data_IF_233217431637
#
_entry.id   IF_233217431637
#
_cell.length_a   1.000
_cell.length_b   1.000
_cell.length_c   1.000
_cell.angle_alpha   90.00
_cell.angle_beta   90.00
_cell.angle_gamma   90.00
#
_symmetry.space_group_name_H-M   'P 1'
#
loop_
_entity.id
_entity.type
_entity.pdbx_description
1 polymer ?
#
# COMPACT_ATOMS: atom_id res chain seq x y z
N UNK A 1 31.40 2.18 23.62
CA UNK A 1 31.64 1.41 25.19
C UNK A 1 30.20 1.04 25.03
N UNK A 2 29.81 -0.80 25.03
CA UNK A 2 28.35 -1.25 25.65
C UNK A 2 28.77 -1.66 26.36
N UNK A 3 27.17 -1.89 27.68
CA UNK A 3 27.35 -3.11 27.97
C UNK A 3 25.62 -3.98 28.49
N UNK A 4 25.73 -5.29 28.48
CA UNK A 4 24.28 -6.14 28.96
C UNK A 4 24.22 -6.58 30.25
N UNK A 5 23.56 -6.25 31.19
CA UNK A 5 23.47 -6.78 32.16
C UNK A 5 22.24 -7.16 32.25
N UNK A 6 22.04 -8.09 33.26
CA UNK A 6 20.93 -8.55 34.14
C UNK A 6 20.59 -8.56 35.59
N UNK A 7 19.63 -7.55 35.41
CA UNK A 7 18.95 -6.65 37.17
C UNK A 7 18.07 -7.54 37.78
N UNK A 8 17.88 -8.72 38.91
CA UNK A 8 16.72 -8.97 39.46
C UNK A 8 16.11 -7.97 40.53
N UNK A 9 14.90 -7.66 40.27
CA UNK A 9 14.02 -7.39 41.20
C UNK A 9 12.95 -8.05 41.71
N UNK A 10 12.31 -7.70 43.29
CA UNK A 10 11.35 -8.60 43.84
C UNK A 10 10.30 -8.72 42.50
N UNK A 11 9.29 -9.58 42.52
CA UNK A 11 8.16 -9.31 41.65
C UNK A 11 7.15 -8.41 42.15
N UNK A 12 6.82 -7.52 41.43
CA UNK A 12 5.29 -6.55 42.33
C UNK A 12 4.01 -7.70 42.73
N UNK A 13 4.02 -8.81 42.31
CA UNK A 13 2.54 -9.36 42.30
C UNK A 13 2.92 -11.06 43.41
N UNK A 14 4.07 -10.74 43.19
CA UNK A 14 4.81 -12.35 44.44
C UNK A 14 6.38 -11.60 44.73
N UNK A 15 6.57 -10.94 46.34
CA UNK A 15 7.79 -10.37 46.51
C UNK A 15 8.57 -11.83 46.98
N UNK A 16 8.44 -13.05 46.98
CA UNK A 16 9.30 -14.18 47.19
C UNK A 16 9.84 -14.75 45.72
N UNK A 17 9.52 -13.88 44.38
CA UNK A 17 9.65 -14.29 43.12
C UNK A 17 10.87 -13.23 42.55
N UNK A 18 11.34 -13.36 41.92
CA UNK A 18 12.30 -12.65 41.26
C UNK A 18 12.01 -12.13 39.66
N UNK A 19 11.83 -10.68 39.43
CA UNK A 19 11.51 -10.55 37.97
C UNK A 19 12.77 -10.34 37.38
N UNK A 20 13.25 -10.77 36.71
CA UNK A 20 14.81 -10.77 35.72
C UNK A 20 14.54 -9.20 34.54
N UNK A 21 15.40 -8.30 34.88
CA UNK A 21 15.03 -7.54 33.53
C UNK A 21 16.57 -7.78 32.75
N UNK A 22 16.75 -7.12 31.89
CA UNK A 22 18.06 -7.25 30.79
C UNK A 22 18.20 -5.82 30.18
N UNK A 23 19.58 -5.45 31.04
CA UNK A 23 19.48 -3.80 30.74
C UNK A 23 20.86 -3.52 29.29
N UNK A 24 20.36 -2.89 28.54
CA UNK A 24 21.06 -2.20 27.13
C UNK A 24 21.35 -1.33 27.57
N UNK A 25 22.91 -0.69 27.52
CA UNK A 25 23.57 0.49 27.68
C UNK A 25 24.95 0.36 26.56
N UNK A 26 24.90 1.81 25.68
CA UNK A 26 25.41 2.07 24.71
C UNK A 26 25.96 3.99 25.48
N UNK A 27 27.58 3.73 25.26
CA UNK A 27 27.26 5.63 25.49
C UNK A 27 26.65 6.25 24.83
N UNK A 28 26.39 7.48 24.68
CA UNK A 28 25.71 8.77 24.32
C UNK A 28 24.06 8.03 23.53
N UNK A 29 23.58 7.15 24.46
CA UNK A 29 22.46 6.78 23.87
C UNK A 29 21.45 6.19 25.73
N UNK A 30 20.33 6.72 25.22
CA UNK A 30 19.14 5.89 27.05
C UNK A 30 19.35 4.51 27.39
N UNK A 31 19.18 3.83 28.59
CA UNK A 31 19.23 2.58 29.43
C UNK A 31 18.20 2.45 28.36
N UNK A 32 17.96 1.00 28.04
CA UNK A 32 16.65 0.17 27.51
C UNK A 32 16.47 -1.13 28.44
N UNK A 33 15.64 -1.54 29.25
CA UNK A 33 15.25 -2.70 29.94
C UNK A 33 14.59 -3.75 28.97
N UNK A 34 14.58 -4.94 28.97
CA UNK A 34 13.76 -6.06 28.33
C UNK A 34 13.98 -7.24 29.61
N UNK A 35 12.18 -7.91 29.90
CA UNK A 35 11.48 -8.28 30.66
C UNK A 35 12.40 -10.18 29.99
N UNK A 36 13.12 -10.36 31.66
CA UNK A 36 13.44 -12.09 30.90
C UNK A 36 12.47 -13.16 31.68
N UNK A 37 12.03 -13.71 30.75
CA UNK A 37 10.78 -14.71 31.04
C UNK A 37 11.62 -16.08 31.67
N UNK A 38 12.51 -15.56 32.87
CA UNK A 38 13.33 -16.84 33.51
C UNK A 38 12.82 -16.63 35.35
N UNK A 39 11.97 -17.25 35.80
CA UNK A 39 11.51 -17.59 37.05
C UNK A 39 12.46 -18.03 37.76
N UNK A 40 12.59 -17.54 39.62
CA UNK A 40 12.89 -18.50 40.30
C UNK A 40 12.41 -17.49 42.15
N UNK A 41 12.99 -17.71 42.58
CA UNK A 41 13.03 -17.60 44.36
C UNK A 41 13.89 -16.14 44.17
N UNK A 42 13.63 -15.17 44.88
CA UNK A 42 14.50 -13.91 45.06
C UNK A 42 15.45 -14.27 46.22
N UNK A 43 15.40 -15.07 46.86
CA UNK A 43 16.28 -15.05 47.72
C UNK A 43 17.60 -16.20 47.31
N UNK A 44 17.40 -16.85 45.59
CA UNK A 44 18.21 -17.77 45.32
C UNK A 44 18.90 -16.81 44.23
N UNK A 45 18.90 -15.56 44.26
CA UNK A 45 19.18 -14.32 42.93
C UNK A 45 20.71 -13.95 43.59
N UNK A 46 21.91 -14.11 43.37
CA UNK A 46 22.98 -13.24 43.31
C UNK A 46 23.30 -12.27 42.57
N UNK A 47 22.51 -10.90 42.98
CA UNK A 47 23.09 -9.76 41.63
C UNK A 47 24.33 -9.09 41.73
N UNK A 48 25.45 -9.46 42.18
CA UNK A 48 26.75 -9.13 41.64
C UNK A 48 27.37 -10.44 40.48
N UNK A 49 26.71 -11.77 40.95
CA UNK A 49 27.30 -12.78 39.82
C UNK A 49 26.09 -12.78 38.59
N UNK A 50 25.22 -11.78 38.62
CA UNK A 50 24.10 -11.88 38.25
C UNK A 50 23.58 -13.39 37.09
N UNK A 51 23.30 -14.47 38.37
CA UNK A 51 22.81 -15.63 37.93
C UNK A 51 22.14 -16.42 39.42
N UNK A 52 21.39 -17.41 39.62
CA UNK A 52 21.16 -18.11 40.42
C UNK A 52 21.99 -18.93 41.57
N UNK A 53 21.95 -18.77 42.56
CA UNK A 53 23.11 -19.04 43.52
C UNK A 53 23.48 -20.52 43.20
N UNK A 54 24.67 -21.41 43.32
CA UNK A 54 24.70 -23.34 42.95
C UNK A 54 24.01 -23.48 44.43
N UNK A 55 23.22 -24.76 44.00
CA UNK A 55 22.62 -25.54 44.66
C UNK A 55 20.63 -25.13 44.90
N UNK A 56 20.57 -23.97 44.32
CA UNK A 56 18.98 -23.21 44.15
C UNK A 56 18.39 -24.54 43.51
N UNK A 57 17.08 -24.58 43.02
CA UNK A 57 16.28 -25.59 42.22
C UNK A 57 16.40 -24.63 41.00
N UNK A 58 16.66 -25.71 40.10
CA UNK A 58 17.01 -25.87 38.23
C UNK A 58 18.26 -24.03 38.20
N UNK A 59 18.86 -24.57 39.38
CA UNK A 59 19.95 -23.19 39.25
C UNK A 59 20.91 -23.22 37.69
N UNK A 60 21.22 -24.99 37.54
CA UNK A 60 22.23 -24.74 36.60
C UNK A 60 21.61 -24.36 34.96
N UNK A 61 19.71 -24.48 34.95
CA UNK A 61 19.49 -25.04 33.77
C UNK A 61 18.86 -23.15 33.88
N UNK A 62 18.55 -22.72 34.55
CA UNK A 62 18.43 -20.48 34.48
C UNK A 62 19.16 -20.01 34.02
N UNK A 63 20.66 -20.30 34.81
CA UNK A 63 21.47 -19.85 34.25
C UNK A 63 22.42 -20.26 32.85
N UNK A 64 22.33 -21.48 32.58
CA UNK A 64 22.36 -21.58 31.26
C UNK A 64 21.45 -20.46 30.30
N UNK A 65 20.36 -21.14 30.79
CA UNK A 65 19.36 -19.99 29.86
C UNK A 65 19.87 -18.14 29.72
N UNK A 66 20.25 -17.71 30.87
CA UNK A 66 20.56 -16.22 31.09
C UNK A 66 22.03 -16.36 30.76
N UNK A 67 23.04 -16.88 30.06
CA UNK A 67 24.13 -17.22 29.82
C UNK A 67 23.79 -16.96 28.53
N UNK A 68 23.33 -18.17 27.97
CA UNK A 68 22.99 -18.01 26.25
C UNK A 68 22.35 -16.78 25.45
N UNK A 69 21.23 -16.55 26.78
CA UNK A 69 20.15 -15.07 25.88
C UNK A 69 21.17 -14.22 26.29
N UNK A 70 22.27 -13.46 26.97
CA UNK A 70 23.10 -12.75 27.12
C UNK A 70 24.07 -12.62 26.04
N UNK A 71 24.58 -14.07 25.55
CA UNK A 71 25.83 -14.10 24.68
C UNK A 71 24.96 -14.07 23.80
N UNK A 72 23.73 -14.61 23.12
CA UNK A 72 23.24 -13.93 21.68
C UNK A 72 23.22 -12.67 21.32
N UNK A 73 23.04 -11.76 22.52
CA UNK A 73 23.23 -10.42 22.27
C UNK A 73 24.14 -9.74 22.53
N UNK A 74 25.33 -10.11 22.96
CA UNK A 74 26.94 -9.84 22.40
C UNK A 74 27.03 -10.08 21.38
N UNK A 75 26.80 -11.11 21.10
CA UNK A 75 27.56 -11.82 19.52
C UNK A 75 26.79 -10.92 18.44
N UNK A 76 25.15 -10.65 18.39
CA UNK A 76 24.56 -9.68 17.78
C UNK A 76 25.09 -8.01 18.02
N UNK A 77 25.42 -7.46 18.78
CA UNK A 77 26.27 -6.14 19.19
C UNK A 77 27.87 -5.97 18.31
N UNK A 78 28.34 -7.27 18.84
CA UNK A 78 29.71 -7.30 18.01
C UNK A 78 30.02 -7.30 16.55
N UNK A 79 28.54 -8.03 15.72
CA UNK A 79 28.38 -7.99 14.13
C UNK A 79 28.40 -6.82 13.75
N UNK A 80 27.22 -6.32 14.32
CA UNK A 80 26.96 -5.10 14.27
C UNK A 80 28.36 -3.41 14.03
N UNK A 81 29.19 -3.67 15.33
CA UNK A 81 30.29 -2.94 15.64
C UNK A 81 31.41 -3.80 14.24
N UNK A 82 31.33 -4.65 14.45
CA UNK A 82 32.35 -5.17 12.87
C UNK A 82 31.86 -4.88 11.70
N UNK A 83 30.38 -4.78 11.68
CA UNK A 83 29.88 -4.25 10.21
C UNK A 83 30.26 -2.70 9.91
N UNK A 84 30.35 -1.94 10.85
CA UNK A 84 30.83 -0.77 10.71
C UNK A 84 29.25 0.12 11.32
N UNK A 85 28.10 -0.58 11.51
CA UNK A 85 26.82 -0.12 11.67
C UNK A 85 26.70 0.89 12.80
N UNK A 86 26.01 1.83 12.96
CA UNK A 86 25.37 2.12 13.95
C UNK A 86 24.48 1.88 14.45
N UNK A 87 24.13 1.46 15.91
CA UNK A 87 22.93 1.10 16.51
C UNK A 87 22.85 1.31 17.53
N UNK A 88 21.57 1.75 18.26
CA UNK A 88 21.36 1.56 19.66
C UNK A 88 20.50 0.63 20.59
N UNK A 89 20.48 0.79 21.74
CA UNK A 89 20.11 0.25 22.75
C UNK A 89 18.45 -0.51 22.56
N UNK A 90 17.81 0.00 22.06
CA UNK A 90 16.48 0.13 21.30
C UNK A 90 16.55 -0.99 20.40
N UNK A 91 17.71 -0.48 19.29
CA UNK A 91 17.39 -1.66 18.26
C UNK A 91 17.74 -3.40 18.89
N UNK A 92 18.86 -3.12 19.32
CA UNK A 92 19.71 -4.23 19.92
C UNK A 92 18.45 -5.07 21.36
N UNK A 93 17.77 -4.15 22.00
CA UNK A 93 16.67 -4.95 22.39
C UNK A 93 15.94 -5.65 21.61
N UNK A 94 15.05 -4.94 20.23
CA UNK A 94 14.51 -5.20 19.67
C UNK A 94 14.86 -6.50 18.39
N UNK A 95 16.47 -6.81 18.33
CA UNK A 95 17.15 -7.51 17.50
C UNK A 95 16.55 -8.81 16.79
N UNK A 96 16.15 -10.07 18.06
CA UNK A 96 15.70 -11.06 17.96
C UNK A 96 13.62 -11.64 18.38
N UNK A 97 13.47 -9.93 18.26
CA UNK A 97 12.11 -10.44 18.85
C UNK A 97 10.94 -10.57 17.66
N UNK A 98 11.90 -10.14 16.74
CA UNK A 98 11.05 -10.78 14.98
C UNK A 98 11.73 -12.39 14.99
N UNK A 99 12.39 -13.22 15.62
CA UNK A 99 12.85 -14.38 15.09
C UNK A 99 11.70 -15.00 16.55
N UNK A 100 11.46 -14.38 17.34
CA UNK A 100 10.38 -15.14 18.30
C UNK A 100 9.00 -14.86 18.20
N UNK A 101 8.94 -14.24 16.88
CA UNK A 101 7.62 -14.17 16.43
C UNK A 101 7.26 -14.95 15.29
N UNK A 102 8.60 -15.38 14.63
CA UNK A 102 8.72 -16.16 13.62
C UNK A 102 8.58 -17.77 13.97
N UNK A 103 8.82 -18.19 15.14
CA UNK A 103 7.79 -19.76 15.47
C UNK A 103 6.93 -19.94 15.12
N UNK A 104 5.62 -19.13 15.66
CA UNK A 104 4.25 -18.99 14.97
C UNK A 104 3.91 -18.84 13.94
N UNK A 105 4.30 -19.83 12.87
CA UNK A 105 3.52 -20.23 11.57
C UNK A 105 3.84 -18.81 10.88
N UNK A 106 5.21 -18.73 10.48
CA UNK A 106 6.01 -17.80 9.11
C UNK A 106 4.71 -18.11 7.93
N UNK A 107 3.75 -16.80 7.62
CA UNK A 107 2.80 -16.87 6.37
C UNK A 107 3.69 -16.66 5.76
N UNK A 108 4.56 -17.27 4.68
CA UNK A 108 5.52 -16.78 3.85
C UNK A 108 4.86 -17.02 2.38
N UNK A 109 4.74 -15.63 1.64
CA UNK A 109 3.99 -15.23 0.96
C UNK A 109 5.15 -14.82 -0.42
N UNK A 110 5.51 -14.77 -1.62
CA UNK A 110 6.10 -14.05 -2.30
C UNK A 110 5.52 -12.78 -2.40
N UNK A 111 6.11 -11.29 -3.22
CA UNK A 111 5.36 -10.23 -3.47
C UNK A 111 4.84 -10.80 -4.57
N UNK A 112 5.13 -11.92 -5.30
CA UNK A 112 4.61 -11.94 -6.67
C UNK A 112 3.05 -12.18 -6.22
N UNK A 113 2.84 -13.61 -5.50
CA UNK A 113 1.99 -14.45 -5.01
C UNK A 113 0.49 -13.57 -4.04
N UNK A 114 1.25 -12.61 -3.30
CA UNK A 114 0.46 -11.27 -2.92
C UNK A 114 0.33 -10.11 -3.75
N UNK A 115 0.55 -10.14 -4.82
CA UNK A 115 -0.10 -9.16 -6.04
C UNK A 115 -1.25 -10.27 -6.50
N UNK A 116 -0.82 -10.99 -7.08
CA UNK A 116 -1.67 -12.19 -7.53
C UNK A 116 -3.01 -12.40 -6.90
N UNK A 117 -2.99 -12.47 -5.67
CA UNK A 117 -4.26 -12.70 -4.30
C UNK A 117 -5.29 -11.44 -4.51
N UNK A 118 -4.26 -10.43 -4.53
CA UNK A 118 -5.34 -8.94 -5.04
C UNK A 118 -5.79 -8.43 -6.28
N UNK A 119 -5.21 -9.04 -7.12
CA UNK A 119 -5.71 -9.32 -8.79
C UNK A 119 -7.05 -9.74 -8.30
N UNK A 120 -7.01 -11.26 -8.09
CA UNK A 120 -8.09 -12.08 -8.04
C UNK A 120 -9.36 -11.31 -7.12
N UNK A 121 -8.98 -11.29 -5.99
CA UNK A 121 -9.82 -10.37 -5.06
C UNK A 121 -10.64 -9.29 -5.65
N UNK A 122 -10.01 -8.51 -6.34
CA UNK A 122 -10.33 -7.01 -7.10
C UNK A 122 -11.46 -7.49 -8.35
N UNK A 123 -10.79 -8.97 -9.04
CA UNK A 123 -11.89 -9.56 -9.95
C UNK A 123 -13.37 -9.84 -9.48
N UNK A 124 -12.95 -10.17 -8.33
CA UNK A 124 -14.57 -11.28 -7.86
C UNK A 124 -15.45 -10.30 -7.44
N UNK A 125 -14.34 -9.05 -6.30
CA UNK A 125 -15.14 -7.53 -6.12
C UNK A 125 -16.37 -7.17 -7.25
N UNK A 126 -17.69 -6.86 -6.72
CA UNK A 126 -19.12 -6.90 -7.21
C UNK A 126 -19.34 -5.41 -6.30
N UNK A 127 -20.03 -4.54 -7.09
CA UNK A 127 -20.69 -3.57 -6.34
C UNK A 127 -22.49 -3.48 -7.54
N UNK A 128 -22.91 -3.05 -7.03
CA UNK A 128 -24.19 -2.35 -7.48
C UNK A 128 -24.28 -0.79 -7.63
N UNK A 129 -24.44 -0.24 -8.82
CA UNK A 129 -24.60 1.16 -8.84
C UNK A 129 -25.67 1.27 -10.11
N UNK A 130 -26.80 2.05 -9.52
CA UNK A 130 -28.14 2.57 -10.50
C UNK A 130 -28.99 1.24 -10.66
N UNK A 131 -28.71 0.09 -9.56
CA UNK A 131 -29.42 -1.12 -9.89
C UNK A 131 -28.61 -1.99 -11.03
N UNK A 132 -27.67 -1.96 -11.45
CA UNK A 132 -26.69 -2.99 -12.17
C UNK A 132 -25.35 -3.21 -11.54
N UNK A 133 -24.94 -4.49 -11.45
CA UNK A 133 -23.47 -5.09 -11.35
C UNK A 133 -22.80 -4.47 -12.18
N UNK A 134 -21.41 -3.89 -11.38
CA UNK A 134 -20.60 -3.05 -11.72
C UNK A 134 -19.67 -3.91 -11.12
N UNK A 135 -17.99 -4.75 -11.64
CA UNK A 135 -17.47 -5.09 -11.50
C UNK A 135 -16.26 -3.98 -11.12
N UNK A 136 -14.82 -4.66 -10.38
CA UNK A 136 -14.14 -3.67 -9.73
C UNK A 136 -12.47 -4.07 -10.61
N UNK A 137 -12.98 -4.89 -11.58
CA UNK A 137 -11.49 -5.20 -12.88
C UNK A 137 -10.80 -3.85 -13.49
N UNK A 138 -11.06 -3.04 -12.87
CA UNK A 138 -10.18 -1.89 -13.19
C UNK A 138 -8.83 -1.62 -12.61
N UNK A 139 -9.17 -2.35 -10.83
CA UNK A 139 -8.12 -1.93 -10.43
C UNK A 139 -7.40 -3.46 -10.51
N UNK A 140 -8.13 -4.39 -10.48
CA UNK A 140 -7.40 -5.67 -10.67
C UNK A 140 -6.05 -5.40 -12.35
N UNK A 141 -6.50 -5.06 -13.09
CA UNK A 141 -5.77 -4.42 -14.13
C UNK A 141 -4.74 -3.39 -13.93
N UNK A 142 -4.93 -2.52 -12.54
CA UNK A 142 -3.77 -1.75 -12.16
C UNK A 142 -2.58 -2.75 -11.68
N UNK A 143 -3.30 -3.85 -10.77
CA UNK A 143 -2.12 -4.44 -10.15
C UNK A 143 -1.23 -5.74 -10.90
N UNK A 144 -2.50 -6.06 -12.04
CA UNK A 144 -1.59 -6.88 -13.23
C UNK A 144 -0.76 -6.32 -13.66
N UNK A 145 -0.62 -4.52 -14.02
CA UNK A 145 0.30 -3.89 -14.72
C UNK A 145 1.37 -4.02 -14.02
N UNK A 146 1.91 -3.95 -12.77
CA UNK A 146 2.79 -3.31 -11.54
C UNK A 146 3.17 -4.95 -11.46
N UNK A 147 2.32 -6.12 -11.67
CA UNK A 147 2.76 -7.69 -11.99
C UNK A 147 3.60 -7.60 -12.83
N UNK A 148 3.60 -6.99 -13.97
CA UNK A 148 4.08 -7.52 -15.01
C UNK A 148 5.31 -6.27 -15.37
N UNK A 149 5.32 -5.00 -14.75
CA UNK A 149 6.59 -4.22 -14.83
C UNK A 149 7.63 -4.58 -13.75
N UNK A 150 7.45 -5.46 -12.19
CA UNK A 150 8.21 -6.07 -11.46
C UNK A 150 8.52 -7.19 -12.50
N UNK A 151 8.10 -7.96 -12.93
CA UNK A 151 8.94 -8.97 -13.63
C UNK A 151 9.54 -8.83 -14.16
N UNK A 152 9.55 -7.81 -15.53
CA UNK A 152 10.55 -7.12 -16.82
C UNK A 152 11.39 -6.64 -16.02
N UNK A 153 11.50 -5.40 -14.50
CA UNK A 153 12.23 -5.08 -13.69
C UNK A 153 13.25 -6.26 -13.12
N UNK A 154 12.68 -7.42 -12.89
CA UNK A 154 13.68 -8.14 -11.97
C UNK A 154 14.90 -8.85 -13.33
N UNK A 155 13.89 -9.50 -14.01
CA UNK A 155 14.86 -9.96 -15.10
C UNK A 155 16.00 -8.64 -15.48
N UNK A 156 15.73 -8.03 -16.14
CA UNK A 156 16.44 -7.47 -16.64
C UNK A 156 17.59 -6.69 -15.41
N UNK A 157 17.08 -6.02 -14.47
CA UNK A 157 18.08 -5.79 -13.78
C UNK A 157 19.09 -6.56 -12.41
N UNK A 158 18.27 -7.61 -12.28
CA UNK A 158 18.63 -8.64 -11.56
C UNK A 158 19.12 -10.10 -11.99
N UNK A 159 18.68 -9.93 -13.04
CA UNK A 159 18.58 -11.58 -13.63
C UNK A 159 17.85 -12.93 -13.06
N UNK A 160 17.00 -12.34 -12.23
CA UNK A 160 16.26 -13.21 -11.33
C UNK A 160 14.27 -13.18 -12.30
N UNK A 161 13.92 -14.44 -11.46
CA UNK A 161 12.54 -14.48 -11.78
C UNK A 161 11.96 -13.88 -10.47
N UNK A 162 10.90 -12.65 -10.64
CA UNK A 162 10.15 -12.14 -9.82
C UNK A 162 9.39 -13.19 -8.57
N UNK A 163 9.42 -13.97 -9.00
CA UNK A 163 8.42 -15.07 -7.70
C UNK A 163 9.69 -15.45 -6.62
N UNK A 164 10.61 -15.02 -6.90
CA UNK A 164 11.77 -15.43 -6.03
C UNK A 164 12.13 -14.17 -5.16
N UNK A 165 11.50 -13.11 -5.35
CA UNK A 165 11.65 -11.92 -4.30
C UNK A 165 10.68 -11.89 -3.03
N UNK A 166 10.52 -11.77 -2.14
CA UNK A 166 9.98 -11.52 -1.07
C UNK A 166 10.19 -10.22 0.06
N UNK A 167 8.84 -10.17 0.74
CA UNK A 167 9.07 -8.48 1.65
C UNK A 167 10.37 -8.42 2.28
N UNK A 168 11.13 -8.87 2.32
CA UNK A 168 13.01 -8.03 3.06
C UNK A 168 13.79 -7.74 1.84
N UNK A 169 13.32 -8.15 0.76
CA UNK A 169 14.15 -7.70 -0.77
C UNK A 169 13.36 -6.32 -1.55
N UNK A 170 12.09 -6.11 -0.57
CA UNK A 170 11.37 -4.98 -1.11
C UNK A 170 12.27 -3.64 -0.20
N UNK A 171 13.73 -3.25 -0.42
CA UNK A 171 14.23 -2.51 0.53
C UNK A 171 14.60 -0.85 0.22
N UNK A 172 15.60 -0.23 0.59
CA UNK A 172 14.83 1.52 -0.30
C UNK A 172 16.23 1.30 -1.38
N UNK A 173 17.17 0.39 -1.62
CA UNK A 173 17.94 -0.19 -2.81
C UNK A 173 17.02 -0.55 -3.89
N UNK A 174 16.09 -1.93 -3.71
CA UNK A 174 15.17 -2.20 -4.81
C UNK A 174 14.04 -0.90 -5.18
N UNK A 175 13.70 -0.48 -4.19
CA UNK A 175 13.04 1.24 -4.74
C UNK A 175 13.44 1.71 -5.53
N UNK A 176 14.77 2.30 -5.09
CA UNK A 176 15.16 3.55 -6.21
C UNK A 176 15.94 2.66 -7.32
N UNK A 177 16.13 1.66 -7.79
CA UNK A 177 16.68 0.82 -8.85
C UNK A 177 14.95 0.68 -9.96
N UNK A 178 14.38 0.49 -8.92
CA UNK A 178 12.73 0.07 -9.96
C UNK A 178 12.37 1.75 -10.46
N UNK A 179 12.23 2.08 -9.48
CA UNK A 179 11.94 3.91 -9.52
C UNK A 179 12.89 4.48 -10.98
N UNK A 180 14.10 4.05 -11.20
CA UNK A 180 15.23 4.60 -11.74
C UNK A 180 14.96 3.70 -13.42
N UNK A 181 14.94 2.53 -12.71
CA UNK A 181 13.93 1.47 -14.02
C UNK A 181 12.90 2.28 -15.22
N UNK A 182 12.02 2.55 -14.37
CA UNK A 182 10.66 3.33 -14.93
C UNK A 182 10.96 4.20 -15.77
N UNK A 183 11.62 5.34 -14.85
CA UNK A 183 12.20 6.62 -15.51
C UNK A 183 12.93 6.16 -17.12
N UNK A 184 13.83 5.27 -17.75
CA UNK A 184 14.35 5.05 -18.85
C UNK A 184 13.16 4.09 -19.13
N UNK A 185 12.50 3.19 -18.74
CA UNK A 185 11.51 2.12 -19.89
C UNK A 185 10.21 2.40 -19.92
N UNK A 186 9.81 3.81 -19.16
CA UNK A 186 8.67 4.37 -19.65
C UNK A 186 8.43 4.90 -20.71
N UNK A 187 7.12 5.46 -21.34
CA UNK A 187 6.47 5.90 -22.64
C UNK A 187 6.54 7.59 -22.04
N UNK A 188 7.34 8.37 -23.07
CA UNK A 188 7.61 9.55 -22.99
C UNK A 188 6.40 10.53 -22.56
N UNK A 189 5.33 10.61 -22.70
CA UNK A 189 4.29 11.26 -21.73
C UNK A 189 3.92 10.45 -20.59
N UNK A 190 4.02 9.19 -20.60
CA UNK A 190 3.41 8.71 -19.02
C UNK A 190 4.35 8.41 -17.77
N UNK A 191 5.40 8.82 -18.18
CA UNK A 191 6.90 8.49 -17.09
C UNK A 191 6.14 8.97 -15.39
N UNK A 192 6.28 10.27 -15.53
CA UNK A 192 5.99 11.43 -14.09
C UNK A 192 4.84 10.72 -13.12
N UNK A 193 3.27 10.55 -13.99
CA UNK A 193 2.30 9.66 -13.49
C UNK A 193 1.99 8.48 -12.87
N UNK A 194 2.99 8.00 -13.97
CA UNK A 194 3.05 6.33 -14.36
C UNK A 194 4.33 5.86 -13.43
N UNK A 195 4.96 6.49 -13.00
CA UNK A 195 6.42 6.48 -12.13
C UNK A 195 5.37 6.17 -10.60
N UNK A 196 4.79 7.35 -9.94
CA UNK A 196 4.15 7.49 -9.11
C UNK A 196 2.55 6.45 -8.74
N UNK A 197 2.26 6.18 -10.12
CA UNK A 197 1.20 4.87 -9.93
C UNK A 197 1.87 3.95 -9.49
N UNK A 198 2.54 3.29 -10.02
CA UNK A 198 3.75 2.09 -9.82
C UNK A 198 4.06 2.23 -8.41
N UNK A 199 4.49 2.94 -8.11
CA UNK A 199 5.41 3.07 -6.83
C UNK A 199 4.67 3.21 -5.06
N UNK A 200 3.37 3.86 -5.57
CA UNK A 200 2.16 3.75 -4.60
C UNK A 200 1.29 2.23 -4.65
N UNK A 201 1.14 1.72 -5.53
CA UNK A 201 0.42 0.67 -6.16
C UNK A 201 1.33 -0.47 -5.03
N UNK A 202 2.99 -0.47 -4.95
CA UNK A 202 3.79 -1.46 -4.97
C UNK A 202 3.52 -1.13 -3.09
N UNK A 203 3.36 0.22 -2.43
CA UNK A 203 3.40 0.29 -1.37
C UNK A 203 1.95 -0.19 -0.57
N UNK A 204 1.08 0.38 -1.52
CA UNK A 204 -0.57 -0.63 -1.28
C UNK A 204 0.08 -1.81 -1.33
N UNK A 205 0.73 -2.54 -1.85
CA UNK A 205 0.78 -3.96 -1.59
C UNK A 205 1.82 -4.90 -0.38
N UNK A 206 2.68 -3.78 -0.12
CA UNK A 206 3.53 -3.66 0.70
C UNK A 206 2.59 -3.51 1.86
N UNK A 207 1.77 -2.19 2.59
CA UNK A 207 0.76 -2.24 3.51
C UNK A 207 -0.47 -3.39 3.93
N UNK A 208 -0.71 -3.95 2.50
CA UNK A 208 -1.85 -5.00 2.61
C UNK A 208 -0.95 -6.66 3.19
N UNK A 209 -0.16 -6.82 2.39
CA UNK A 209 1.21 -7.55 3.24
C UNK A 209 1.08 -7.40 4.82
N UNK A 210 1.55 -6.25 5.56
CA UNK A 210 1.58 -5.77 6.67
C UNK A 210 0.96 -6.41 7.71
N UNK A 211 -0.46 -6.13 6.83
CA UNK A 211 -1.89 -6.31 7.83
C UNK A 211 -1.82 -7.39 7.86
N UNK A 212 -1.60 -8.21 6.88
CA UNK A 212 -2.00 -9.50 7.30
C UNK A 212 -0.69 -10.54 8.24
N UNK A 213 0.23 -9.54 8.19
CA UNK A 213 1.48 -10.38 9.05
C UNK A 213 2.55 -10.75 8.16
N UNK A 214 2.43 -10.57 7.09
CA UNK A 214 4.23 -10.74 6.21
C UNK A 214 5.38 -10.44 6.69
N UNK A 215 6.12 -11.44 7.21
CA UNK A 215 7.84 -11.12 7.85
C UNK A 215 8.69 -10.07 6.33
N UNK A 216 9.31 -9.04 7.21
CA UNK A 216 10.18 -8.41 6.62
C UNK A 216 9.66 -6.98 5.94
N UNK A 217 8.33 -7.06 6.08
CA UNK A 217 7.40 -6.01 5.20
C UNK A 217 8.12 -4.42 5.50
N UNK A 218 8.87 -3.61 5.31
CA UNK A 218 9.33 -2.36 5.51
C UNK A 218 8.62 -1.24 4.75
N UNK A 219 7.70 -0.86 5.49
CA UNK A 219 7.15 0.43 4.85
C UNK A 219 7.98 1.63 5.20
N UNK A 220 9.01 1.59 5.96
CA UNK A 220 9.58 2.94 6.43
C UNK A 220 10.67 3.22 4.98
N UNK A 221 10.99 1.90 3.96
CA UNK A 221 11.93 2.00 3.12
C UNK A 221 11.78 2.81 1.83
N UNK A 222 10.12 3.55 2.10
CA UNK A 222 9.63 3.93 0.65
C UNK A 222 9.76 5.46 0.99
N UNK A 223 10.22 5.54 1.80
CA UNK A 223 10.69 7.30 2.19
C UNK A 223 11.52 7.81 1.75
N UNK A 224 12.76 6.90 1.22
CA UNK A 224 13.80 6.70 0.19
C UNK A 224 13.26 7.92 -1.07
N UNK A 225 12.05 7.64 -1.79
CA UNK A 225 11.34 7.85 -3.10
C UNK A 225 11.18 9.02 -2.90
N UNK A 226 11.20 9.91 -1.68
CA UNK A 226 11.04 11.32 -1.78
C UNK A 226 9.90 11.81 -2.72
N UNK A 227 10.09 12.56 -3.67
CA UNK A 227 9.02 13.15 -4.88
C UNK A 227 8.72 12.29 -5.77
N UNK A 228 8.90 10.87 -6.29
CA UNK A 228 8.93 9.93 -7.02
C UNK A 228 7.30 9.58 -6.82
N UNK A 229 7.04 8.98 -5.29
CA UNK A 229 6.03 8.67 -5.30
C UNK A 229 4.88 9.35 -5.14
N UNK A 230 5.08 10.73 -5.08
CA UNK A 230 4.19 11.87 -5.00
C UNK A 230 3.09 11.92 -6.54
N UNK A 231 2.21 12.49 -6.40
CA UNK A 231 1.27 12.49 -7.64
C UNK A 231 1.73 13.76 -8.32
N UNK A 232 2.59 13.81 -9.63
CA UNK A 232 2.71 15.33 -10.29
C UNK A 232 1.28 16.40 -10.18
N UNK A 233 1.93 17.41 -9.65
CA UNK A 233 0.92 18.56 -9.86
C UNK A 233 0.52 18.59 -11.48
N UNK A 234 -0.96 18.68 -11.57
CA UNK A 234 -1.74 18.75 -12.53
C UNK A 234 -2.42 19.91 -13.05
N UNK A 235 -1.65 20.66 -14.59
CA UNK A 235 -2.60 21.78 -14.57
C UNK A 235 -4.21 21.54 -15.14
N UNK A 236 -5.15 22.53 -14.89
CA UNK A 236 -6.17 22.11 -15.61
C UNK A 236 -6.63 22.02 -16.85
N UNK A 237 -6.54 21.21 -17.15
CA UNK A 237 -7.66 21.07 -18.96
C UNK A 237 -8.54 21.46 -19.27
N UNK A 238 -9.57 22.70 -18.45
CA UNK A 238 -10.68 22.90 -18.58
C UNK A 238 -10.14 23.80 -20.31
N UNK A 239 -11.06 23.64 -21.27
CA UNK A 239 -11.75 23.93 -22.10
C UNK A 239 -12.23 25.13 -22.18
N UNK A 240 -11.80 26.69 -22.61
CA UNK A 240 -12.27 27.91 -22.69
C UNK A 240 -13.86 27.70 -23.58
N UNK A 241 -14.83 28.98 -22.74
CA UNK A 241 -16.16 28.43 -23.34
C UNK A 241 -16.04 29.34 -25.02
N UNK A 242 -15.17 29.85 -25.83
CA UNK A 242 -15.61 30.37 -26.71
C UNK A 242 -14.91 29.18 -27.32
N UNK A 243 -14.24 28.14 -27.03
CA UNK A 243 -13.58 26.80 -27.67
C UNK A 243 -15.28 26.01 -28.16
N UNK A 244 -15.74 26.11 -26.76
CA UNK A 244 -17.04 25.36 -26.64
C UNK A 244 -18.49 25.94 -27.61
N UNK A 245 -18.22 27.28 -27.55
CA UNK A 245 -19.22 28.02 -28.67
C UNK A 245 -19.06 27.49 -30.22
N UNK A 246 -17.47 27.21 -30.53
CA UNK A 246 -16.86 27.36 -31.84
C UNK A 246 -17.52 25.72 -31.90
N UNK A 247 -17.42 24.77 -31.11
CA UNK A 247 -17.48 23.35 -31.33
C UNK A 247 -19.17 23.15 -31.46
N UNK A 248 -20.23 23.70 -30.76
CA UNK A 248 -21.71 23.85 -30.85
C UNK A 248 -22.20 24.54 -32.29
N UNK A 249 -21.57 25.46 -32.71
CA UNK A 249 -21.85 26.16 -34.04
C UNK A 249 -20.97 25.28 -34.71
N UNK A 250 -20.15 24.17 -34.98
CA UNK A 250 -19.87 23.87 -36.38
C UNK A 250 -20.53 23.41 -37.30
N UNK A 251 -20.13 23.70 -38.49
CA UNK A 251 -20.76 22.45 -39.84
C UNK A 251 -20.77 20.64 -39.58
N UNK A 252 -21.85 20.39 -38.80
CA UNK A 252 -21.94 18.97 -39.34
C UNK A 252 -21.61 18.15 -40.38
N UNK A 253 -21.51 18.32 -41.17
CA UNK A 253 -21.74 18.04 -42.58
C UNK A 253 -20.16 17.52 -42.62
N UNK A 254 -19.60 18.08 -42.56
CA UNK A 254 -17.78 18.05 -42.42
C UNK A 254 -17.58 16.51 -41.44
N UNK A 255 -18.47 16.18 -40.62
CA UNK A 255 -17.87 15.12 -40.03
C UNK A 255 -18.76 14.03 -40.01
N UNK A 256 -18.17 12.78 -39.98
CA UNK A 256 -18.75 11.61 -39.80
C UNK A 256 -20.21 11.33 -38.85
N UNK A 257 -20.97 10.63 -39.25
CA UNK A 257 -22.35 10.15 -37.88
C UNK A 257 -21.49 9.93 -36.58
N UNK A 258 -20.47 9.17 -36.13
CA UNK A 258 -19.45 8.92 -35.36
C UNK A 258 -19.03 10.29 -34.34
N UNK A 259 -18.25 10.92 -35.11
CA UNK A 259 -17.41 12.20 -34.68
C UNK A 259 -18.86 13.19 -34.21
N UNK A 260 -19.81 13.15 -35.14
CA UNK A 260 -20.91 14.08 -34.57
C UNK A 260 -21.85 13.63 -33.22
N UNK A 261 -21.60 12.11 -33.52
CA UNK A 261 -22.37 11.65 -32.07
C UNK A 261 -21.46 12.38 -30.38
N UNK A 262 -19.72 11.85 -31.06
CA UNK A 262 -18.96 12.29 -29.79
C UNK A 262 -19.00 13.04 -29.44
N UNK A 263 -19.29 14.35 -30.46
CA UNK A 263 -19.50 16.18 -30.31
C UNK A 263 -20.53 16.33 -29.46
N UNK A 264 -21.59 15.52 -29.92
CA UNK A 264 -22.58 15.47 -28.82
C UNK A 264 -22.58 15.48 -27.66
N UNK A 265 -21.86 13.99 -27.49
CA UNK A 265 -21.67 13.48 -26.02
C UNK A 265 -20.49 14.18 -25.23
N UNK A 266 -20.50 15.40 -25.89
CA UNK A 266 -18.60 16.25 -25.13
C UNK A 266 -19.50 17.41 -24.98
N UNK A 267 -20.28 17.92 -25.67
CA UNK A 267 -21.14 19.23 -25.70
C UNK A 267 -22.34 18.54 -24.72
N UNK A 268 -23.18 17.79 -24.51
CA UNK A 268 -23.86 17.02 -23.64
C UNK A 268 -23.51 17.52 -22.15
N UNK A 269 -22.13 16.39 -21.75
CA UNK A 269 -21.00 16.30 -20.76
C UNK A 269 -21.04 18.44 -20.46
N UNK A 270 -20.34 18.75 -20.62
CA UNK A 270 -20.25 20.43 -20.93
C UNK A 270 -21.88 20.86 -20.19
N UNK A 271 -23.03 21.06 -20.83
CA UNK A 271 -24.23 21.17 -20.68
C UNK A 271 -25.08 20.83 -19.07
N UNK A 272 -24.13 19.41 -18.59
CA UNK A 272 -24.77 19.12 -17.52
C UNK A 272 -23.58 19.69 -16.03
N UNK A 273 -23.06 20.35 -16.52
CA UNK A 273 -21.83 20.74 -15.34
C UNK A 273 -20.49 20.02 -15.49
N UNK A 274 -20.51 19.11 -16.57
CA UNK A 274 -19.12 18.16 -16.48
C UNK A 274 -19.59 16.72 -15.92
N UNK A 275 -20.60 15.90 -16.50
CA UNK A 275 -21.10 14.88 -16.36
C UNK A 275 -19.51 14.19 -17.15
N UNK A 276 -19.53 12.97 -16.01
CA UNK A 276 -17.75 12.24 -16.43
C UNK A 276 -18.72 11.33 -17.61
N UNK A 277 -17.26 11.05 -18.53
CA UNK A 277 -17.85 10.10 -19.81
C UNK A 277 -18.79 8.96 -19.33
N UNK A 278 -18.14 7.87 -18.50
CA UNK A 278 -18.53 6.99 -18.07
C UNK A 278 -20.29 7.10 -17.61
N UNK A 279 -20.09 7.64 -16.65
CA UNK A 279 -21.62 8.65 -16.36
C UNK A 279 -22.49 8.64 -17.36
N UNK A 280 -22.35 9.65 -18.37
CA UNK A 280 -23.01 9.71 -19.75
C UNK A 280 -22.94 8.42 -20.35
N UNK A 281 -22.38 7.81 -20.69
CA UNK A 281 -22.41 6.42 -21.33
C UNK A 281 -23.64 5.59 -20.62
N UNK A 282 -23.87 5.65 -19.18
CA UNK A 282 -24.69 5.15 -18.48
C UNK A 282 -25.84 5.50 -18.56
N UNK A 283 -25.96 6.52 -18.62
CA UNK A 283 -27.33 7.50 -18.72
C UNK A 283 -28.92 6.64 -19.36
N UNK A 284 -29.47 6.60 -18.29
CA UNK A 284 -30.99 5.67 -18.81
C UNK A 284 -31.76 6.87 -18.61
N UNK A 285 -33.26 6.65 -19.16
CA UNK A 285 -34.27 7.73 -19.35
C UNK A 285 -34.96 7.60 -18.03
N UNK A 286 -34.99 6.39 -17.18
CA UNK A 286 -35.62 6.71 -15.50
C UNK A 286 -34.33 7.71 -14.68
N UNK A 287 -32.97 7.57 -14.96
CA UNK A 287 -32.50 8.95 -14.60
C UNK A 287 -32.92 10.25 -14.67
N UNK A 288 -33.78 10.55 -15.85
CA UNK A 288 -34.11 12.40 -16.24
C UNK A 288 -35.46 12.16 -15.65
N UNK A 289 -35.18 13.20 -14.53
CA UNK A 289 -36.73 14.29 -14.34
C UNK A 289 -36.89 15.62 -15.13
N UNK A 290 -37.82 15.91 -15.20
CA UNK A 290 -38.42 16.94 -15.77
C UNK A 290 -37.12 18.41 -16.17
N UNK A 291 -36.80 18.72 -14.96
CA UNK A 291 -35.69 20.03 -15.13
C UNK A 291 -34.09 19.64 -14.78
N UNK A 292 -33.91 17.88 -14.26
CA UNK A 292 -32.54 17.50 -13.68
C UNK A 292 -32.38 16.67 -14.49
N UNK A 293 -31.05 15.70 -13.85
CA UNK A 293 -30.63 14.60 -13.93
C UNK A 293 -30.39 13.89 -12.82
N UNK A 294 -31.00 13.22 -12.01
CA UNK A 294 -30.48 12.17 -10.39
C UNK A 294 -30.24 11.20 -11.09
N UNK A 295 -28.85 10.31 -10.85
CA UNK A 295 -27.63 9.73 -10.72
C UNK A 295 -26.89 9.39 -9.63
N UNK A 296 -26.59 8.16 -9.40
CA UNK A 296 -25.33 7.88 -8.88
C UNK A 296 -23.93 7.46 -9.48
N UNK A 297 -22.57 8.59 -9.28
CA UNK A 297 -21.48 8.48 -9.95
C UNK A 297 -21.23 7.32 -10.07
N UNK A 298 -20.60 6.49 -11.01
CA UNK A 298 -20.16 5.70 -11.28
C UNK A 298 -18.71 5.50 -10.93
N UNK A 299 -17.46 6.44 -10.24
CA UNK A 299 -16.67 6.22 -9.90
C UNK A 299 -16.93 6.42 -8.47
N UNK A 300 -17.92 7.24 -8.28
CA UNK A 300 -18.07 7.79 -6.08
C UNK A 300 -19.20 7.20 -5.60
N UNK A 301 -19.50 6.53 -4.46
CA UNK A 301 -20.92 6.60 -4.19
C UNK A 301 -21.27 7.82 -3.62
N UNK A 302 -21.69 8.76 -4.85
CA UNK A 302 -22.32 10.28 -4.21
C UNK A 302 -22.75 10.11 -5.32
N UNK A 303 -24.39 10.93 -5.04
CA UNK A 303 -25.66 11.45 -5.85
C UNK A 303 -25.34 12.72 -6.26
N UNK A 304 -25.68 13.01 -7.52
CA UNK A 304 -25.32 14.05 -8.47
C UNK A 304 -27.10 14.21 -8.95
N UNK A 305 -27.15 15.51 -9.33
CA UNK A 305 -28.47 15.87 -9.10
C UNK A 305 -28.32 17.21 -10.50
N UNK A 306 -27.48 17.23 -11.48
CA UNK A 306 -27.51 18.48 -12.48
C UNK A 306 -28.55 18.90 -13.10
N UNK A 307 -28.91 20.28 -13.34
CA UNK A 307 -29.85 20.56 -13.97
C UNK A 307 -29.15 20.20 -15.30
N UNK A 308 -30.83 20.22 -15.87
CA UNK A 308 -30.74 19.79 -17.51
C UNK A 308 -31.52 20.93 -17.85
N UNK A 309 -30.08 21.49 -18.57
CA UNK A 309 -30.26 22.95 -19.68
C UNK A 309 -30.90 22.61 -20.92
N UNK A 310 -31.62 23.45 -21.49
CA UNK A 310 -32.61 23.23 -22.80
C UNK A 310 -31.48 22.78 -23.61
N UNK A 311 -30.01 23.36 -23.67
CA UNK A 311 -29.19 22.58 -24.98
C UNK A 311 -28.89 21.20 -24.49
N UNK A 312 -28.93 20.61 -23.09
CA UNK A 312 -29.00 19.43 -23.25
C UNK A 312 -29.68 18.43 -23.61
N UNK A 313 -31.26 19.31 -22.77
CA UNK A 313 -32.28 18.44 -23.72
C UNK A 313 -32.34 18.05 -24.91
N UNK A 314 -31.87 19.43 -25.96
CA UNK A 314 -31.84 19.06 -27.70
C UNK A 314 -30.93 17.86 -28.16
N UNK A 315 -30.27 17.95 -27.09
CA UNK A 315 -29.04 16.57 -27.06
C UNK A 315 -29.68 15.13 -27.16
N UNK A 316 -30.38 14.79 -25.95
CA UNK A 316 -30.79 13.72 -25.46
C UNK A 316 -32.40 13.00 -26.66
N UNK A 317 -32.97 14.12 -26.72
CA UNK A 317 -33.98 14.10 -27.84
C UNK A 317 -34.20 13.82 -29.08
N UNK A 318 -32.67 14.24 -29.56
CA UNK A 318 -31.64 13.84 -30.74
C UNK A 318 -31.85 12.38 -30.89
N UNK A 319 -31.58 11.79 -29.35
CA UNK A 319 -31.31 10.36 -29.99
C UNK A 319 -32.22 9.32 -29.12
N UNK A 320 -33.42 10.14 -28.76
CA UNK A 320 -34.55 9.36 -28.20
C UNK A 320 -34.97 8.03 -28.88
N UNK A 321 -34.99 7.18 -28.73
CA UNK A 321 -35.54 5.71 -29.82
C UNK A 321 -34.22 4.88 -30.52
N UNK A 322 -33.04 5.88 -30.23
CA UNK A 322 -31.76 5.14 -30.62
C UNK A 322 -30.81 4.28 -29.82
N UNK A 323 -31.00 4.01 -28.46
CA UNK A 323 -30.56 3.87 -27.40
C UNK A 323 -31.11 2.25 -27.08
N UNK A 324 -29.79 1.54 -26.70
CA UNK A 324 -30.21 0.17 -26.66
C UNK A 324 -31.03 -0.26 -25.34
N UNK A 325 -32.07 -0.55 -25.14
CA UNK A 325 -33.08 -0.83 -23.79
C UNK A 325 -33.03 0.56 -23.51
N UNK A 326 -33.08 0.83 -21.90
CA UNK A 326 -33.39 2.10 -21.40
C UNK A 326 -32.44 3.34 -21.80
N UNK A 327 -30.91 3.05 -22.35
CA UNK A 327 -30.14 3.93 -22.44
C UNK A 327 -30.52 5.05 -23.41
N UNK A 328 -29.98 6.37 -22.88
CA UNK A 328 -30.11 7.66 -23.72
C UNK A 328 -29.19 7.73 -24.84
N UNK A 329 -28.05 6.89 -24.75
CA UNK A 329 -27.37 7.13 -26.17
C UNK A 329 -27.05 6.26 -26.60
N UNK A 330 -26.64 5.40 -27.70
CA UNK A 330 -26.51 4.41 -28.91
C UNK A 330 -25.24 4.19 -28.35
N UNK A 331 -24.93 3.71 -27.06
CA UNK A 331 -23.07 3.85 -26.80
C UNK A 331 -22.83 2.09 -26.58
N UNK A 332 -23.63 1.07 -26.82
CA UNK A 332 -23.89 -0.08 -26.44
C UNK A 332 -24.40 -0.93 -27.77
#
# INVERSE_FOLDING_TARGET
>A
MYTINIKGHANPKDPSMVKLEMIFFKSNYPRVTKVVNVTGLMADWDSKAQSFRVGSAEATTKNKILFDLKTKYYHKADDWEIEGRSWSPVQLSHAFDEIEQVKSEVRVKSVLQMIESLEARFKERQRIKNGQLVDSSPNAKVYARLRRRLTEFTKEKYGKAFSTFFFPDINEQFLLDFAFWIKENGIKNGNKGGLATKLRRLRAVCNYAHKEGMYGVRLDAFECLGDDIKWPETTSKAVPEKVINKLASIDRTLFTEKENFCIDLFLFSYYTGGMANVDVCNLTWDMIEEDRIVYERMKFPKKAKPILLQKAKDIIYKYKGKGFQNYVFPVF
#
